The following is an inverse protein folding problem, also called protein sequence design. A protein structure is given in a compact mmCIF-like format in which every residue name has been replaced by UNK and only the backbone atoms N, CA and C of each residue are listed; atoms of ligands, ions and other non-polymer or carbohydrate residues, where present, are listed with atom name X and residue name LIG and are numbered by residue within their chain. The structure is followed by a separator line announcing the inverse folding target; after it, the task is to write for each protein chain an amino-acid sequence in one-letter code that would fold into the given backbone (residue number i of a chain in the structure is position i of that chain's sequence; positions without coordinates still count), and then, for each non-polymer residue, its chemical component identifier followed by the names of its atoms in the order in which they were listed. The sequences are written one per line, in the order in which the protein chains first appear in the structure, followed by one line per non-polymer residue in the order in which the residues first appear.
data_IF_734275128156
#
_entry.id   IF_734275128156
#
_cell.length_a   1.000
_cell.length_b   1.000
_cell.length_c   1.000
_cell.angle_alpha   90.00
_cell.angle_beta   90.00
_cell.angle_gamma   90.00
#
_symmetry.space_group_name_H-M   'P 1'
#
loop_
_entity.id
_entity.type
_entity.pdbx_description
1 polymer ?
#
# COMPACT_ATOMS: atom_id res chain seq x y z
N UNK A 1 6.90 -18.79 4.92
CA UNK A 1 5.60 -18.81 6.10
C UNK A 1 4.51 -19.15 5.93
N UNK A 2 3.23 -19.29 6.76
CA UNK A 2 1.98 -19.66 6.57
C UNK A 2 1.34 -17.84 5.67
N UNK A 3 1.43 -16.81 6.62
CA UNK A 3 1.01 -15.33 5.59
C UNK A 3 1.69 -15.42 4.31
N UNK A 4 2.75 -15.86 3.82
CA UNK A 4 3.32 -15.73 2.70
C UNK A 4 2.40 -16.49 2.03
N UNK A 5 2.15 -17.80 2.23
CA UNK A 5 1.73 -18.94 1.63
C UNK A 5 0.29 -17.94 1.08
N UNK A 6 -0.56 -17.47 2.10
CA UNK A 6 -2.04 -17.23 2.10
C UNK A 6 -2.03 -15.89 1.21
N UNK A 7 -1.67 -15.95 0.64
CA UNK A 7 -1.10 -14.55 -0.46
C UNK A 7 -0.78 -15.05 -1.46
N UNK A 8 0.40 -15.85 -1.76
CA UNK A 8 1.15 -16.57 -3.09
C UNK A 8 -0.49 -17.33 -2.98
N UNK A 9 -0.95 -18.35 -2.37
CA UNK A 9 -1.44 -19.32 -2.78
C UNK A 9 -3.02 -18.71 -3.14
N UNK A 10 -3.59 -17.40 -3.03
CA UNK A 10 -4.52 -16.23 -3.22
C UNK A 10 -4.00 -15.85 -5.18
N UNK A 11 -2.82 -15.28 -5.01
CA UNK A 11 -2.04 -14.88 -6.71
C UNK A 11 -2.61 -15.98 -7.45
N UNK A 12 -1.55 -17.56 -6.90
CA UNK A 12 -1.91 -18.67 -7.34
C UNK A 12 -3.67 -19.36 -7.80
N UNK A 13 -4.36 -19.27 -7.26
CA UNK A 13 -5.98 -19.41 -7.50
C UNK A 13 -6.63 -18.26 -8.13
N UNK A 14 -6.20 -16.91 -8.45
CA UNK A 14 -6.63 -16.21 -9.10
C UNK A 14 -6.05 -16.71 -10.69
N UNK A 15 -4.74 -16.92 -10.33
CA UNK A 15 -3.95 -17.25 -12.06
C UNK A 15 -5.18 -18.78 -12.30
N UNK A 16 -4.92 -19.84 -11.64
CA UNK A 16 -6.11 -20.83 -11.72
C UNK A 16 -7.12 -20.55 -12.13
N UNK A 17 -7.90 -19.92 -11.50
CA UNK A 17 -9.25 -19.26 -11.35
C UNK A 17 -9.39 -18.54 -13.42
N UNK A 18 -8.36 -17.72 -14.13
CA UNK A 18 -8.10 -16.73 -15.07
C UNK A 18 -7.92 -17.41 -16.24
N UNK A 19 -7.15 -18.69 -15.94
CA UNK A 19 -6.22 -19.74 -16.87
C UNK A 19 -6.70 -20.38 -16.96
N UNK A 20 -6.90 -21.01 -19.08
CA UNK A 20 -7.25 -21.84 -19.16
C UNK A 20 -6.08 -23.05 -18.87
N UNK A 21 -6.21 -24.14 -19.04
CA UNK A 21 -5.11 -25.27 -18.79
C UNK A 21 -4.03 -25.28 -19.91
N UNK A 22 -4.40 -24.78 -20.70
CA UNK A 22 -3.19 -24.34 -21.91
C UNK A 22 -2.55 -22.96 -21.55
N UNK A 23 -3.33 -22.31 -21.02
CA UNK A 23 -2.43 -20.79 -20.86
C UNK A 23 -1.77 -21.48 -19.34
N UNK A 24 -1.93 -22.15 -18.88
CA UNK A 24 -1.59 -22.67 -17.23
C UNK A 24 -0.08 -23.21 -17.81
N UNK A 25 -0.07 -24.51 -19.24
CA UNK A 25 1.18 -25.00 -19.02
C UNK A 25 1.88 -23.77 -20.16
N UNK A 26 1.35 -23.20 -21.14
CA UNK A 26 2.21 -21.72 -21.69
C UNK A 26 3.11 -21.50 -20.49
N UNK A 27 2.55 -20.79 -19.39
CA UNK A 27 2.78 -19.91 -18.24
C UNK A 27 4.13 -20.73 -17.60
N UNK A 28 3.72 -21.89 -17.47
CA UNK A 28 5.19 -22.72 -16.89
C UNK A 28 5.85 -22.72 -18.03
N UNK A 29 6.09 -22.66 -18.98
CA UNK A 29 7.10 -22.79 -20.44
C UNK A 29 7.75 -21.32 -19.77
N UNK A 30 6.78 -20.34 -19.80
CA UNK A 30 7.23 -18.93 -19.84
C UNK A 30 8.20 -18.41 -18.72
N UNK A 31 8.14 -19.40 -17.39
CA UNK A 31 9.14 -19.24 -15.99
C UNK A 31 10.01 -19.77 -16.08
N UNK A 32 9.93 -21.25 -16.94
CA UNK A 32 11.20 -22.11 -16.92
C UNK A 32 12.15 -21.25 -18.06
N UNK A 33 11.60 -20.34 -19.08
CA UNK A 33 12.64 -19.71 -19.87
C UNK A 33 13.18 -18.45 -18.94
N UNK A 34 12.08 -18.06 -18.04
CA UNK A 34 12.84 -16.66 -17.52
C UNK A 34 13.45 -17.33 -16.40
N UNK A 35 13.53 -18.50 -16.06
CA UNK A 35 14.70 -18.66 -15.14
C UNK A 35 16.00 -19.03 -15.38
N UNK A 36 16.02 -19.39 -16.99
CA UNK A 36 16.83 -19.98 -17.99
C UNK A 36 17.96 -18.49 -18.49
N UNK A 37 16.87 -17.35 -18.69
CA UNK A 37 17.34 -16.35 -18.81
C UNK A 37 18.61 -15.66 -17.58
N UNK A 38 17.54 -15.75 -16.23
CA UNK A 38 18.20 -15.26 -15.32
C UNK A 38 19.80 -16.21 -15.07
N UNK A 39 20.01 -17.28 -15.12
CA UNK A 39 20.93 -18.24 -15.09
C UNK A 39 21.97 -17.52 -16.42
N UNK A 40 21.52 -17.99 -16.95
CA UNK A 40 22.38 -17.31 -18.27
C UNK A 40 23.12 -15.70 -18.22
N UNK A 41 22.08 -14.93 -17.47
CA UNK A 41 22.44 -13.24 -17.63
C UNK A 41 23.59 -13.06 -16.41
N UNK A 42 23.51 -13.93 -15.55
CA UNK A 42 24.49 -13.55 -14.22
C UNK A 42 25.99 -14.44 -14.57
N UNK A 43 25.39 -15.57 -15.47
CA UNK A 43 26.84 -16.42 -15.58
C UNK A 43 27.68 -15.57 -16.64
N UNK A 44 27.02 -15.10 -17.44
CA UNK A 44 28.00 -13.89 -18.23
C UNK A 44 28.31 -12.70 -17.29
N UNK A 45 27.94 -12.65 -16.53
CA UNK A 45 28.56 -11.42 -15.11
C UNK A 45 27.93 -10.19 -15.23
N UNK A 46 26.48 -10.72 -15.94
CA UNK A 46 25.53 -9.22 -15.86
C UNK A 46 25.28 -9.28 -13.93
N UNK A 47 25.09 -7.91 -13.90
CA UNK A 47 24.92 -7.66 -12.66
C UNK A 47 23.29 -7.70 -12.10
N UNK A 48 22.99 -8.97 -11.40
CA UNK A 48 21.17 -8.54 -10.75
C UNK A 48 21.13 -8.16 -9.68
N UNK A 49 20.24 -7.21 -9.62
CA UNK A 49 19.64 -6.32 -8.86
C UNK A 49 18.15 -6.99 -8.50
N UNK A 50 17.71 -6.79 -6.83
CA UNK A 50 16.47 -7.23 -6.74
C UNK A 50 15.06 -6.62 -6.63
N UNK A 51 14.11 -6.51 -6.75
CA UNK A 51 13.44 -5.85 -6.24
C UNK A 51 11.69 -6.74 -6.53
N UNK A 52 10.68 -6.88 -5.47
CA UNK A 52 9.86 -7.81 -5.32
C UNK A 52 8.50 -7.19 -6.22
N UNK A 53 8.06 -5.91 -6.31
CA UNK A 53 7.05 -5.24 -6.99
C UNK A 53 5.69 -5.94 -5.94
N UNK A 54 5.89 -5.66 -4.03
CA UNK A 54 5.40 -5.93 -3.28
C UNK A 54 3.28 -5.22 -3.24
N UNK A 55 2.30 -6.07 -3.47
CA UNK A 55 1.65 -5.74 -2.94
C UNK A 55 0.68 -5.48 -1.66
N UNK A 56 0.59 -4.66 -1.21
CA UNK A 56 0.04 -4.28 0.00
C UNK A 56 0.84 -4.80 1.14
N UNK A 57 2.11 -3.64 2.03
CA UNK A 57 2.28 -4.06 3.33
C UNK A 57 3.35 -5.60 3.54
N UNK A 58 3.60 -6.07 2.27
CA UNK A 58 4.19 -7.60 2.16
C UNK A 58 5.72 -7.32 1.72
N UNK A 59 6.37 -5.81 1.36
CA UNK A 59 7.38 -5.58 1.00
C UNK A 59 8.75 -6.25 1.83
N UNK A 60 8.58 -6.65 2.95
CA UNK A 60 9.95 -7.29 3.28
C UNK A 60 9.80 -8.78 2.77
N UNK A 61 8.65 -9.60 3.02
CA UNK A 61 8.38 -10.67 2.87
C UNK A 61 8.75 -11.19 1.61
N UNK A 62 8.01 -10.41 0.78
CA UNK A 62 8.41 -10.66 -0.93
C UNK A 62 10.18 -10.59 -1.53
N UNK A 63 10.79 -9.35 -0.48
CA UNK A 63 12.20 -9.94 -0.88
C UNK A 63 13.08 -10.95 -1.17
N UNK A 64 12.47 -11.58 0.23
CA UNK A 64 13.21 -12.99 0.88
C UNK A 64 12.41 -13.63 -0.08
N UNK A 65 11.66 -14.04 -0.88
CA UNK A 65 10.70 -14.73 -1.84
C UNK A 65 11.83 -15.04 -3.24
N UNK A 66 12.23 -13.47 -3.67
CA UNK A 66 12.52 -12.93 -4.40
C UNK A 66 13.93 -13.74 -4.85
N UNK A 67 14.89 -13.96 -3.47
CA UNK A 67 15.89 -14.48 -3.40
C UNK A 67 15.65 -16.02 -3.23
N UNK A 68 14.70 -16.55 -2.87
CA UNK A 68 14.82 -17.86 -2.91
C UNK A 68 14.27 -18.06 -4.78
N UNK A 69 13.62 -17.24 -5.04
CA UNK A 69 13.48 -17.47 -6.77
C UNK A 69 15.13 -17.46 -7.59
N UNK A 70 15.44 -16.74 -7.51
CA UNK A 70 17.05 -16.46 -8.33
C UNK A 70 17.62 -17.86 -7.58
N UNK A 71 17.89 -18.56 -6.41
CA UNK A 71 18.04 -19.45 -6.16
C UNK A 71 17.76 -20.88 -6.93
N UNK A 72 16.05 -20.45 -6.78
CA UNK A 72 15.70 -21.97 -8.05
C UNK A 72 16.04 -21.70 -9.70
N UNK A 73 15.99 -20.09 -10.00
CA UNK A 73 16.94 -20.40 -11.14
C UNK A 73 18.30 -20.10 -11.70
N UNK A 74 18.91 -20.98 -10.30
CA UNK A 74 20.26 -21.35 -10.17
C UNK A 74 21.30 -20.95 -10.25
N UNK A 75 20.67 -19.40 -9.47
CA UNK A 75 21.92 -18.39 -8.84
C UNK A 75 22.62 -18.67 -7.69
N UNK A 76 23.88 -18.81 -7.58
CA UNK A 76 24.60 -19.07 -6.25
C UNK A 76 23.85 -18.29 -5.03
N UNK A 77 23.72 -18.50 -3.73
CA UNK A 77 23.05 -18.21 -2.79
C UNK A 77 23.58 -16.32 -2.67
N UNK A 78 25.08 -16.69 -2.16
CA UNK A 78 25.60 -15.37 -2.12
C UNK A 78 25.72 -14.19 -3.12
N UNK A 79 25.35 -14.74 -4.28
CA UNK A 79 25.01 -13.89 -5.41
C UNK A 79 23.32 -13.25 -5.24
N UNK A 80 22.71 -14.08 -5.04
CA UNK A 80 21.24 -13.92 -4.87
C UNK A 80 21.43 -12.44 -3.36
N UNK A 81 22.26 -12.57 -2.59
CA UNK A 81 22.28 -12.05 -1.32
C UNK A 81 22.52 -10.68 -1.76
N UNK A 82 23.44 -10.99 -2.98
CA UNK A 82 24.44 -9.64 -3.74
C UNK A 82 23.34 -8.72 -4.26
N UNK A 83 22.25 -9.34 -5.16
CA UNK A 83 21.14 -8.37 -5.94
C UNK A 83 20.46 -7.97 -5.08
N UNK A 84 20.05 -8.53 -3.84
CA UNK A 84 19.19 -7.84 -2.67
C UNK A 84 19.95 -6.80 -1.59
N UNK A 85 21.80 -6.37 -1.83
CA UNK A 85 22.14 -5.37 -1.17
C UNK A 85 23.07 -4.64 -1.96
N UNK A 86 24.50 -5.55 -2.55
CA UNK A 86 25.76 -4.84 -3.10
C UNK A 86 25.38 -3.82 -4.32
N UNK A 87 24.57 -4.75 -4.65
CA UNK A 87 24.47 -4.35 -6.03
C UNK A 87 22.87 -3.21 -6.82
N UNK A 88 22.01 -3.19 -5.58
CA UNK A 88 21.19 -2.44 -5.90
C UNK A 88 22.12 -0.97 -4.97
N UNK A 89 22.62 -1.29 -4.21
CA UNK A 89 23.62 -0.10 -3.90
C UNK A 89 24.46 0.77 -5.26
N UNK A 90 24.74 -0.32 -5.86
CA UNK A 90 25.50 0.26 -7.09
C UNK A 90 24.75 0.64 -8.26
N UNK A 91 23.57 -0.02 -8.55
CA UNK A 91 22.84 0.55 -9.41
C UNK A 91 22.42 1.86 -9.51
N UNK A 92 21.97 2.03 -8.03
CA UNK A 92 21.92 3.56 -7.28
C UNK A 92 22.67 4.23 -6.85
N UNK A 93 23.89 4.42 -7.48
CA UNK A 93 25.58 5.11 -7.42
C UNK A 93 25.58 5.07 -5.52
N UNK A 94 25.38 3.94 -4.72
CA UNK A 94 25.31 4.89 -3.68
C UNK A 94 26.28 3.42 -2.85
N UNK A 95 27.21 3.05 -2.86
CA UNK A 95 27.66 1.62 -2.55
C UNK A 95 28.73 2.67 -2.38
N UNK A 96 29.44 3.41 -2.44
CA UNK A 96 30.39 3.98 -1.65
C UNK A 96 29.66 4.00 0.22
N UNK A 97 28.70 4.28 0.69
CA UNK A 97 27.70 4.32 1.86
C UNK A 97 27.02 3.11 2.30
N UNK A 98 26.91 2.26 1.04
CA UNK A 98 25.72 1.16 1.50
C UNK A 98 26.33 -0.05 1.31
N UNK A 99 25.15 -1.07 1.57
CA UNK A 99 25.15 -2.41 0.46
C UNK A 99 26.69 -3.42 0.45
N UNK A 100 27.44 -2.81 1.84
CA UNK A 100 27.98 -4.29 2.28
C UNK A 100 28.75 -3.59 3.68
N UNK A 101 29.27 -4.41 4.79
CA UNK A 101 29.61 -4.36 5.82
C UNK A 101 31.36 -4.08 5.53
N UNK A 102 31.38 -2.84 5.70
CA UNK A 102 33.14 -1.88 5.57
C UNK A 102 32.92 -1.35 5.97
N UNK A 103 34.38 -0.98 6.75
CA UNK A 103 34.44 0.55 7.45
C UNK A 103 34.33 1.79 6.86
N UNK A 104 33.40 2.57 7.50
CA UNK A 104 33.54 3.92 7.05
C UNK A 104 31.67 4.08 6.23
N UNK A 105 30.92 2.77 6.03
CA UNK A 105 29.73 2.62 5.66
C UNK A 105 28.86 2.76 6.55
N UNK A 106 27.57 3.40 6.33
CA UNK A 106 26.32 3.27 6.90
C UNK A 106 26.31 2.14 7.59
N UNK A 107 26.06 2.10 9.00
CA UNK A 107 25.27 0.70 9.81
C UNK A 107 24.20 0.01 9.41
N UNK A 108 23.68 0.34 8.67
CA UNK A 108 22.62 -0.73 8.00
C UNK A 108 22.87 -2.10 8.24
N UNK A 109 22.08 -2.88 9.00
CA UNK A 109 22.41 -4.37 8.74
C UNK A 109 21.04 -5.03 9.49
N UNK A 110 21.16 -6.24 8.96
CA UNK A 110 20.07 -7.14 9.40
C UNK A 110 20.97 -8.36 9.74
N UNK A 111 20.88 -8.75 10.94
CA UNK A 111 21.18 -9.75 12.16
C UNK A 111 20.23 -11.10 11.89
N UNK A 112 20.66 -11.99 11.16
CA UNK A 112 19.96 -13.23 10.98
C UNK A 112 20.05 -14.44 11.27
N UNK A 113 19.67 -15.45 11.94
CA UNK A 113 19.50 -16.72 12.39
C UNK A 113 19.98 -18.08 11.42
N UNK A 114 20.62 -18.87 11.22
CA UNK A 114 21.17 -19.47 10.17
C UNK A 114 21.71 -19.37 9.01
N UNK A 115 22.30 -20.09 8.40
CA UNK A 115 23.39 -19.76 7.44
C UNK A 115 22.51 -19.37 6.22
N UNK A 116 22.58 -18.63 5.48
CA UNK A 116 21.57 -18.59 3.86
C UNK A 116 22.64 -18.53 3.32
N UNK A 117 24.05 -19.11 3.14
CA UNK A 117 24.44 -19.53 1.95
C UNK A 117 24.14 -21.25 1.83
N UNK A 118 23.87 -21.44 3.04
CA UNK A 118 23.47 -22.99 3.05
C UNK A 118 21.59 -23.26 2.51
N UNK A 119 21.14 -22.60 3.12
CA UNK A 119 19.62 -22.19 2.79
C UNK A 119 19.33 -21.12 2.96
N UNK A 120 19.25 -20.41 1.64
CA UNK A 120 18.38 -19.61 1.18
C UNK A 120 17.37 -18.12 1.97
N UNK A 121 16.16 -19.69 2.61
CA UNK A 121 15.29 -19.45 3.82
C UNK A 121 15.60 -18.77 4.64
N UNK A 122 16.82 -19.20 5.59
CA UNK A 122 17.29 -18.53 6.66
C UNK A 122 17.09 -17.23 6.84
N UNK A 123 17.47 -16.35 5.38
CA UNK A 123 17.58 -14.73 5.10
C UNK A 123 16.01 -14.23 6.12
N UNK A 124 14.72 -15.34 5.66
CA UNK A 124 13.50 -14.52 6.93
C UNK A 124 13.58 -14.54 8.31
N UNK A 125 14.85 -15.31 8.99
CA UNK A 125 15.14 -15.07 10.58
C UNK A 125 15.88 -13.88 10.55
N UNK A 126 15.33 -12.85 10.76
CA UNK A 126 15.94 -11.87 11.03
C UNK A 126 15.08 -11.42 12.81
N UNK A 127 16.45 -11.47 13.49
CA UNK A 127 16.87 -11.50 14.89
C UNK A 127 16.84 -9.83 15.28
N UNK A 128 17.77 -9.00 14.15
CA UNK A 128 18.03 -7.88 14.88
C UNK A 128 17.78 -7.17 13.56
N UNK A 129 17.25 -5.51 13.21
CA UNK A 129 17.63 -4.65 12.60
C UNK A 129 18.50 -4.02 12.71
N UNK A 130 19.46 -3.36 12.45
CA UNK A 130 20.39 -2.23 12.60
C UNK A 130 20.12 -0.68 11.43
N UNK A 131 19.56 0.14 11.79
CA UNK A 131 19.04 1.04 10.76
C UNK A 131 20.09 2.56 11.44
N UNK A 132 20.53 3.43 10.60
CA UNK A 132 21.13 4.03 10.83
C UNK A 132 22.85 4.23 11.77
N UNK A 133 23.26 2.84 12.41
CA UNK A 133 23.72 2.52 13.68
C UNK A 133 22.70 2.41 14.94
N UNK A 134 21.36 2.61 14.80
CA UNK A 134 20.76 2.33 16.15
C UNK A 134 19.94 0.85 15.46
N UNK A 135 19.52 0.03 16.89
CA UNK A 135 18.65 -1.04 16.52
C UNK A 135 17.21 -0.48 16.93
N UNK A 136 16.63 -1.48 15.46
CA UNK A 136 15.41 -1.05 15.17
C UNK A 136 14.08 -2.12 16.06
N UNK A 137 13.18 -1.61 16.58
CA UNK A 137 12.11 -2.29 17.19
C UNK A 137 11.36 -3.21 16.00
N UNK A 138 11.62 -4.59 16.07
CA UNK A 138 10.84 -5.39 15.25
C UNK A 138 9.65 -5.65 15.30
N UNK A 139 9.19 -5.71 16.08
CA UNK A 139 8.02 -6.07 17.15
C UNK A 139 7.19 -5.53 16.01
N UNK A 140 5.91 -6.18 15.67
CA UNK A 140 4.40 -5.67 14.97
C UNK A 140 2.97 -5.04 16.02
N UNK A 141 4.02 -4.33 16.80
CA UNK A 141 3.20 -4.00 17.89
C UNK A 141 2.74 -2.38 17.58
N UNK A 142 3.04 -1.39 16.49
CA UNK A 142 2.42 -0.01 15.91
C UNK A 142 2.80 0.04 14.17
N UNK A 143 2.50 -1.14 13.79
CA UNK A 143 2.81 -0.66 12.45
C UNK A 143 1.57 -0.02 11.94
N UNK A 144 2.25 1.19 11.40
CA UNK A 144 1.87 2.13 10.43
C UNK A 144 2.26 1.71 8.83
N UNK A 145 1.71 1.61 7.93
CA UNK A 145 2.51 1.58 6.50
C UNK A 145 2.93 2.93 6.01
N UNK A 146 4.06 2.80 6.03
CA UNK A 146 5.15 4.26 5.85
C UNK A 146 5.02 4.57 4.42
N UNK A 147 4.19 3.75 4.05
CA UNK A 147 4.19 4.33 2.22
C UNK A 147 2.80 4.04 2.30
N UNK A 148 2.47 5.45 1.37
CA UNK A 148 1.03 6.04 1.13
C UNK A 148 -0.15 4.94 0.14
N UNK A 149 -0.93 4.69 0.69
CA UNK A 149 -1.57 3.22 -0.33
C UNK A 149 -1.55 4.00 -1.62
N UNK A 150 -0.70 2.97 -2.59
CA UNK A 150 -0.57 3.29 -4.11
C UNK A 150 -1.52 2.86 -4.92
N UNK A 151 -2.72 2.63 -4.16
CA UNK A 151 -4.16 2.68 -4.83
C UNK A 151 -5.24 3.22 -4.20
N UNK A 152 -5.29 4.06 -3.29
CA UNK A 152 -6.39 4.30 -2.63
C UNK A 152 -7.42 5.46 -3.46
N UNK A 153 -7.08 5.80 -4.47
CA UNK A 153 -7.77 6.14 -5.62
C UNK A 153 -8.69 5.12 -6.49
N UNK A 154 -8.62 3.58 -6.38
CA UNK A 154 -8.96 2.45 -6.48
C UNK A 154 -9.94 2.24 -5.73
N UNK A 155 -10.02 2.65 -4.31
CA UNK A 155 -11.03 2.19 -3.38
C UNK A 155 -12.36 3.45 -3.03
N UNK A 156 -12.22 3.97 -3.78
CA UNK A 156 -12.85 5.42 -3.47
C UNK A 156 -14.20 5.24 -4.20
N UNK A 157 -14.83 5.29 -3.45
CA UNK A 157 -16.76 4.63 -3.87
C UNK A 157 -16.54 5.81 -5.13
N UNK A 158 -17.32 5.21 -6.32
CA UNK A 158 -17.98 6.14 -7.35
C UNK A 158 -19.86 6.48 -7.21
N UNK A 159 -20.55 5.04 -6.52
CA UNK A 159 -21.46 5.99 -5.93
C UNK A 159 -21.75 6.40 -4.57
N UNK A 160 -22.22 7.71 -4.64
CA UNK A 160 -22.92 7.52 -3.02
C UNK A 160 -24.34 8.24 -3.08
N UNK A 161 -24.96 7.67 -1.71
CA UNK A 161 -25.87 7.81 -1.30
C UNK A 161 -26.11 8.64 0.39
N UNK A 162 -26.81 10.03 0.16
CA UNK A 162 -26.57 10.30 1.55
C UNK A 162 -27.85 10.46 2.66
N UNK A 163 -28.50 10.43 3.68
CA UNK A 163 -29.27 10.43 4.41
C UNK A 163 -28.86 11.20 6.18
N UNK A 164 -29.56 12.23 6.19
CA UNK A 164 -30.70 13.27 5.28
C UNK A 164 -29.98 13.76 4.05
N UNK A 165 -31.02 13.94 3.00
CA UNK A 165 -30.35 14.91 2.29
C UNK A 165 -31.10 16.64 2.10
N UNK A 166 -31.65 16.69 3.11
CA UNK A 166 -32.53 18.25 3.40
C UNK A 166 -32.15 18.61 4.73
N UNK A 167 -31.36 19.51 4.92
CA UNK A 167 -31.60 20.09 6.34
C UNK A 167 -31.39 21.73 6.49
N UNK A 168 -31.61 22.24 7.61
CA UNK A 168 -31.89 23.82 7.88
C UNK A 168 -30.78 24.71 8.10
N UNK A 169 -30.57 25.38 8.01
CA UNK A 169 -29.22 26.22 8.44
C UNK A 169 -29.30 26.74 9.76
N UNK A 170 -27.97 26.04 10.39
CA UNK A 170 -27.40 25.75 11.67
C UNK A 170 -27.57 24.51 12.00
N UNK A 171 -28.74 23.53 11.83
CA UNK A 171 -29.57 22.17 12.46
C UNK A 171 -27.99 21.27 12.39
N UNK A 172 -27.94 20.95 14.02
CA UNK A 172 -26.86 20.07 14.54
C UNK A 172 -26.99 19.75 16.01
N UNK A 173 -25.69 19.24 16.18
CA UNK A 173 -25.27 18.31 15.28
C UNK A 173 -26.11 17.37 14.78
N UNK A 174 -25.49 16.58 13.60
CA UNK A 174 -26.34 16.08 12.68
C UNK A 174 -25.90 14.99 12.13
N UNK A 175 -26.08 13.58 12.34
CA UNK A 175 -25.53 12.45 11.86
C UNK A 175 -26.01 12.13 10.18
N UNK A 176 -24.90 12.29 9.83
CA UNK A 176 -25.31 12.34 8.22
C UNK A 176 -24.44 10.40 7.96
N UNK A 177 -25.45 9.73 7.59
CA UNK A 177 -24.81 8.81 6.49
C UNK A 177 -24.38 8.48 5.34
N UNK A 178 -23.88 8.15 4.92
CA UNK A 178 -23.28 7.96 3.80
C UNK A 178 -22.26 6.58 3.07
N UNK A 179 -23.41 6.51 2.17
CA UNK A 179 -23.49 5.02 1.86
C UNK A 179 -22.76 4.94 0.29
N UNK A 180 -22.19 3.79 0.27
CA UNK A 180 -21.48 3.72 -1.44
C UNK A 180 -20.71 2.23 -1.28
N UNK A 181 -20.13 1.80 -2.49
CA UNK A 181 -19.32 0.80 -2.43
C UNK A 181 -17.81 0.66 -2.09
N UNK A 182 -17.50 -0.54 -1.31
CA UNK A 182 -15.55 -0.11 -0.85
C UNK A 182 -15.57 1.10 -0.07
N UNK A 183 -16.19 1.15 1.15
CA UNK A 183 -15.33 2.10 1.88
C UNK A 183 -14.75 1.45 3.14
N UNK A 184 -13.79 1.99 3.72
CA UNK A 184 -12.55 1.72 4.52
C UNK A 184 -12.05 2.78 5.42
N UNK A 185 -11.69 2.54 7.07
CA UNK A 185 -11.70 3.03 7.90
C UNK A 185 -10.75 4.53 8.00
N UNK A 186 -9.80 4.60 7.03
CA UNK A 186 -9.07 5.76 6.57
C UNK A 186 -10.37 6.51 5.65
N UNK A 187 -11.59 6.30 5.36
CA UNK A 187 -12.41 7.45 4.34
C UNK A 187 -12.56 8.04 5.20
N UNK A 188 -12.73 9.68 4.51
CA UNK A 188 -12.82 10.74 5.92
C UNK A 188 -14.45 11.18 4.12
N UNK A 189 -15.02 12.18 4.90
CA UNK A 189 -16.30 12.71 4.20
C UNK A 189 -16.25 14.21 4.38
N UNK A 190 -16.05 14.79 3.31
CA UNK A 190 -16.01 16.10 2.95
C UNK A 190 -17.06 16.59 2.77
N UNK A 191 -17.11 18.13 3.10
CA UNK A 191 -18.29 18.85 3.07
C UNK A 191 -17.50 19.93 2.15
N UNK A 192 -18.36 20.32 1.08
CA UNK A 192 -18.16 21.70 0.36
C UNK A 192 -19.48 22.41 -0.05
N UNK A 193 -19.16 23.53 -0.11
CA UNK A 193 -20.59 24.68 -0.59
C UNK A 193 -20.30 24.87 -1.62
N UNK A 194 -21.19 24.94 -2.91
CA UNK A 194 -20.36 24.91 -4.41
C UNK A 194 -20.54 26.64 -4.96
N UNK A 195 -21.57 27.22 -4.15
CA UNK A 195 -21.89 28.80 -4.27
C UNK A 195 -21.79 29.31 -3.20
N UNK A 196 -20.89 30.08 -3.04
CA UNK A 196 -20.82 31.35 -1.87
C UNK A 196 -18.93 32.10 -1.32
N UNK A 197 -18.57 32.90 -1.92
CA UNK A 197 -17.60 34.31 -1.65
C UNK A 197 -16.75 33.19 -2.73
N UNK A 198 -15.25 34.08 -3.73
CA UNK A 198 -14.54 33.79 -4.79
C UNK A 198 -12.86 33.22 -3.79
N UNK A 199 -13.29 33.41 -2.32
CA UNK A 199 -12.15 32.65 -1.51
C UNK A 199 -12.56 31.34 -0.40
N UNK A 200 -13.23 30.54 -0.78
CA UNK A 200 -13.54 29.45 -0.38
C UNK A 200 -13.25 28.24 -0.82
N UNK A 201 -11.99 27.77 -1.26
CA UNK A 201 -11.89 26.48 -2.23
C UNK A 201 -11.87 25.39 -1.33
N UNK A 202 -11.76 25.63 -0.29
CA UNK A 202 -10.96 24.23 0.78
C UNK A 202 -12.45 23.32 0.96
N UNK A 203 -12.07 21.95 0.63
CA UNK A 203 -13.53 21.02 1.19
C UNK A 203 -13.01 20.82 3.17
N UNK A 204 -14.21 20.70 3.68
CA UNK A 204 -14.15 20.80 5.18
C UNK A 204 -14.27 19.43 5.50
N UNK A 205 -13.30 18.42 6.26
CA UNK A 205 -13.12 17.49 6.49
C UNK A 205 -13.99 16.70 7.93
N UNK A 206 -15.16 16.53 7.58
CA UNK A 206 -16.25 15.92 8.43
C UNK A 206 -16.21 15.00 9.35
N UNK A 207 -15.93 15.01 11.32
CA UNK A 207 -15.62 13.80 12.20
C UNK A 207 -16.52 12.55 11.29
N UNK A 208 -15.82 11.57 10.69
CA UNK A 208 -16.07 10.46 10.31
C UNK A 208 -15.62 9.28 11.41
N UNK A 209 -16.80 8.35 11.12
CA UNK A 209 -16.79 6.82 12.01
C UNK A 209 -16.50 5.92 10.14
N UNK A 210 -16.06 4.79 10.89
CA UNK A 210 -16.63 3.98 9.83
C UNK A 210 -17.69 2.96 10.50
N UNK A 211 -18.55 2.82 9.53
CA UNK A 211 -19.51 1.88 9.73
C UNK A 211 -19.40 0.47 9.90
N UNK A 212 -18.88 0.68 8.18
CA UNK A 212 -18.93 -0.77 7.36
C UNK A 212 -18.32 -0.70 5.77
N UNK A 213 -18.31 -1.57 5.34
CA UNK A 213 -17.55 -1.49 3.73
C UNK A 213 -18.67 -0.98 2.99
N UNK A 214 -19.49 -0.59 3.56
CA UNK A 214 -20.84 0.48 2.84
C UNK A 214 -21.46 1.20 3.34
N UNK A 215 -20.83 1.63 4.38
CA UNK A 215 -21.74 2.66 5.37
C UNK A 215 -20.27 3.33 6.15
N UNK A 216 -20.23 5.04 6.23
CA UNK A 216 -19.56 5.76 6.89
C UNK A 216 -21.16 6.44 7.56
N UNK A 217 -20.51 7.10 8.91
CA UNK A 217 -21.11 8.12 9.23
C UNK A 217 -20.40 9.46 9.41
N UNK A 218 -21.00 10.46 9.28
CA UNK A 218 -20.04 11.84 9.24
C UNK A 218 -21.33 12.24 9.88
N UNK A 219 -20.08 13.39 11.02
CA UNK A 219 -20.84 14.72 11.63
C UNK A 219 -20.77 16.08 11.30
N UNK A 220 -22.21 16.33 10.81
CA UNK A 220 -22.13 17.68 10.86
C UNK A 220 -22.37 18.59 11.91
N UNK A 221 -21.46 19.44 12.37
CA UNK A 221 -22.15 20.44 13.02
C UNK A 221 -22.99 21.74 12.82
N UNK A 222 -23.46 22.75 13.47
CA UNK A 222 -24.57 23.22 13.40
C UNK A 222 -23.34 24.87 12.80
N UNK A 223 -22.22 25.13 13.11
CA UNK A 223 -21.55 25.76 12.34
C UNK A 223 -21.07 25.88 10.87
N UNK A 224 -21.39 24.51 10.71
CA UNK A 224 -20.48 24.01 9.26
C UNK A 224 -21.84 24.77 8.39
N UNK A 225 -22.60 24.48 8.53
CA UNK A 225 -24.32 25.18 7.90
C UNK A 225 -24.52 26.21 7.95
N UNK A 226 -23.86 27.54 8.35
CA UNK A 226 -24.09 28.57 8.59
C UNK A 226 -25.16 29.15 7.39
N UNK A 227 -24.86 28.76 6.15
CA UNK A 227 -25.37 29.77 5.24
C UNK A 227 -26.85 28.56 4.36
N UNK A 228 -27.70 28.86 3.58
CA UNK A 228 -28.69 28.15 2.95
C UNK A 228 -27.28 28.05 1.35
N UNK A 229 -27.79 26.84 0.77
CA UNK A 229 -27.81 26.51 -0.35
C UNK A 229 -27.29 24.82 -0.61
N UNK A 230 -26.40 24.74 -1.35
CA UNK A 230 -26.75 23.26 -2.06
C UNK A 230 -25.06 23.15 -1.18
N UNK A 231 -24.88 21.88 -0.99
CA UNK A 231 -23.72 21.62 -0.23
C UNK A 231 -23.04 20.01 -1.00
N UNK A 232 -22.28 19.77 -1.60
CA UNK A 232 -21.29 18.62 -1.87
C UNK A 232 -20.94 18.12 -0.78
N UNK A 233 -21.50 16.35 -0.51
CA UNK A 233 -20.47 15.42 0.32
C UNK A 233 -19.73 14.83 -0.98
N UNK A 234 -18.36 14.73 -0.07
CA UNK A 234 -17.40 13.59 -1.18
C UNK A 234 -16.88 12.58 -0.01
N UNK A 235 -16.37 11.65 -0.78
CA UNK A 235 -15.49 10.68 0.24
C UNK A 235 -13.70 11.06 -0.62
N UNK A 236 -12.86 11.21 0.41
CA UNK A 236 -11.28 11.27 0.17
C UNK A 236 -10.36 10.46 1.12
N UNK A 237 -9.79 9.82 0.86
CA UNK A 237 -8.78 9.16 1.43
C UNK A 237 -8.12 9.50 2.46
N UNK A 238 -8.02 9.50 4.11
CA UNK A 238 -6.85 10.02 4.85
C UNK A 238 -5.72 10.23 4.24
N UNK A 239 -5.00 11.74 4.77
CA UNK A 239 -3.51 11.60 4.00
C UNK A 239 -3.01 11.59 2.84
N UNK A 240 -4.31 11.80 1.87
CA UNK A 240 -4.12 12.43 0.55
C UNK A 240 -4.80 13.41 0.34
N UNK A 241 -4.10 14.26 -1.61
CA UNK A 241 -4.49 15.36 -1.76
C UNK A 241 -5.52 15.30 -2.72
N UNK A 242 -5.63 14.35 -3.67
CA UNK A 242 -6.27 13.92 -4.52
C UNK A 242 -6.73 11.82 -4.65
N UNK A 243 -7.67 11.71 -5.58
CA UNK A 243 -8.99 12.49 -6.02
C UNK A 243 -9.85 11.79 -4.97
N UNK A 244 -10.99 13.23 -5.02
CA UNK A 244 -12.09 13.01 -3.68
C UNK A 244 -13.04 11.94 -4.73
N UNK A 245 -14.06 11.09 -4.34
CA UNK A 245 -15.21 11.01 -4.71
C UNK A 245 -16.01 10.98 -5.85
N UNK A 246 -17.21 10.57 -6.41
CA UNK A 246 -17.77 11.33 -7.07
C UNK A 246 -19.43 11.92 -5.52
N UNK A 247 -20.00 13.14 -6.58
CA UNK A 247 -20.52 14.17 -5.35
C UNK A 247 -21.97 13.30 -5.08
N UNK A 248 -22.28 13.78 -3.71
CA UNK A 248 -23.37 13.55 -3.32
C UNK A 248 -24.15 14.99 -2.92
N UNK A 249 -24.91 15.31 -3.52
CA UNK A 249 -25.64 16.76 -2.73
C UNK A 249 -26.48 16.81 -1.39
N UNK A 250 -26.25 17.53 -0.55
CA UNK A 250 -26.97 18.14 0.50
C UNK A 250 -27.30 19.55 0.57
N UNK A 251 -28.67 19.75 0.46
CA UNK A 251 -29.10 20.88 0.77
C UNK A 251 -30.10 21.80 1.88
N UNK A 252 -29.04 22.70 1.55
CA UNK A 252 -29.57 23.63 3.26
C UNK A 252 -30.61 24.42 3.08
N UNK A 253 -31.49 24.80 3.51
CA UNK A 253 -32.61 25.55 3.53
C UNK A 253 -32.29 26.56 4.54
N UNK A 254 -33.26 27.84 4.38
CA UNK A 254 -33.34 28.96 5.38
C UNK A 254 -34.15 28.31 6.84
N UNK A 255 -33.49 29.09 7.52
CA UNK A 255 -34.19 28.99 9.16
C UNK A 255 -35.55 29.66 8.74
N UNK A 256 -36.88 29.36 9.38
CA UNK A 256 -37.89 29.91 9.73
C UNK A 256 -37.88 30.80 10.65
#
# INVERSE_FOLDING_TARGET
PAAVRAVTDNAYDKLYKRYTPEQLDLAKIGYEKANDFIRRFVAAGGLLKEGSDPPRGMAAMLLHEALVMDVEAGVPPMTAIQAATLNVAKAFRKDQDYGSVEPGKVADLAIIEGDPLSDIWATQNVKMVVMDGKVVDVAFSNYKNPIPSFYSYQSIPTELEISPRLLVEGAGPTTLRVRGNAMWPFHRVMLKREFGSIFNLNSIELPTLFVSRNELQATIAPEMITEPGTYTITIKSEGEVLPESHRAHLIVGFRE
#
